data_IF_841516633514
#
_entry.id   IF_841516633514
#
_cell.length_a   1.000
_cell.length_b   1.000
_cell.length_c   1.000
_cell.angle_alpha   90.00
_cell.angle_beta   90.00
_cell.angle_gamma   90.00
#
_symmetry.space_group_name_H-M   'P 1'
#
loop_
_entity.id
_entity.type
_entity.pdbx_description
1 polymer ?
#
# COMPACT_ATOMS: atom_id res chain seq x y z
N UNK A 1 10.67 -10.07 -20.58
CA UNK A 1 10.71 -9.75 -19.44
C UNK A 1 10.04 -10.12 -18.64
N UNK A 2 9.83 -10.73 -17.89
CA UNK A 2 9.12 -11.19 -16.57
C UNK A 2 8.64 -10.27 -15.27
N UNK A 3 7.16 -9.28 -15.77
CA UNK A 3 6.59 -8.38 -14.96
C UNK A 3 6.51 -9.01 -13.79
N UNK A 4 6.56 -10.65 -13.16
CA UNK A 4 6.17 -10.98 -12.00
C UNK A 4 7.40 -10.70 -11.41
N UNK A 5 8.88 -10.34 -11.39
CA UNK A 5 9.81 -10.52 -10.95
C UNK A 5 9.92 -9.60 -10.15
N UNK A 6 9.67 -8.19 -10.37
CA UNK A 6 9.50 -6.98 -10.09
C UNK A 6 8.85 -6.71 -8.64
N UNK A 7 7.55 -7.21 -8.60
CA UNK A 7 6.00 -6.46 -7.39
C UNK A 7 6.55 -7.19 -6.66
N UNK A 8 6.84 -8.78 -6.70
CA UNK A 8 7.58 -9.44 -5.15
C UNK A 8 8.78 -9.03 -4.97
N UNK A 9 9.60 -8.99 -5.50
CA UNK A 9 10.83 -8.62 -4.81
C UNK A 9 11.11 -6.60 -4.31
N UNK A 10 10.23 -5.75 -4.68
CA UNK A 10 9.98 -4.66 -4.12
C UNK A 10 9.48 -4.78 -2.80
N UNK A 11 8.00 -5.50 -2.75
CA UNK A 11 7.16 -6.23 -1.60
C UNK A 11 8.30 -6.79 -0.25
N UNK A 12 9.29 -7.65 -0.90
CA UNK A 12 9.97 -8.37 -0.26
C UNK A 12 11.40 -7.54 0.52
N UNK A 13 11.55 -6.59 -0.27
CA UNK A 13 12.49 -5.46 0.01
C UNK A 13 11.83 -4.54 1.22
N UNK A 14 10.63 -4.00 0.89
CA UNK A 14 9.83 -3.41 1.65
C UNK A 14 9.45 -4.02 3.27
N UNK A 15 9.35 -5.11 3.33
CA UNK A 15 8.78 -6.29 4.56
C UNK A 15 10.32 -6.60 4.97
N UNK A 16 11.68 -6.63 4.33
CA UNK A 16 12.85 -7.06 5.39
C UNK A 16 13.26 -5.48 5.98
N UNK A 17 13.07 -4.80 5.23
CA UNK A 17 13.19 -3.09 5.69
C UNK A 17 12.27 -3.25 7.05
N UNK A 18 11.25 -3.52 7.09
CA UNK A 18 10.29 -3.49 8.28
C UNK A 18 10.69 -3.88 9.39
N UNK A 19 11.57 -5.23 9.39
CA UNK A 19 11.57 -6.50 10.12
C UNK A 19 12.72 -5.56 11.00
N UNK A 20 13.38 -4.89 10.32
CA UNK A 20 14.56 -4.11 11.21
C UNK A 20 14.62 -2.59 11.44
N UNK A 21 13.49 -2.20 12.17
CA UNK A 21 13.61 -1.23 12.97
C UNK A 21 12.24 -0.32 13.35
N UNK A 22 12.25 0.61 13.88
CA UNK A 22 11.51 1.83 14.66
C UNK A 22 10.49 2.52 13.71
N UNK A 23 11.43 3.21 12.61
CA UNK A 23 10.48 4.04 11.70
C UNK A 23 9.75 3.21 11.03
N UNK A 24 9.98 2.03 10.54
CA UNK A 24 9.04 0.75 10.22
C UNK A 24 8.30 0.84 10.36
N UNK A 25 7.74 0.40 11.90
CA UNK A 25 6.81 0.42 13.06
C UNK A 25 6.03 1.68 12.44
N UNK A 26 6.39 2.67 12.58
CA UNK A 26 5.38 4.22 12.22
C UNK A 26 5.04 3.73 11.11
N UNK A 27 5.89 3.96 9.81
CA UNK A 27 5.49 3.51 8.60
C UNK A 27 3.71 2.65 8.35
N UNK A 28 3.88 1.37 9.46
CA UNK A 28 3.10 0.57 9.60
C UNK A 28 1.42 0.99 9.82
N UNK A 29 1.86 1.75 10.62
CA UNK A 29 0.89 2.28 11.35
C UNK A 29 -0.06 3.22 10.74
N UNK A 30 0.88 4.36 9.72
CA UNK A 30 0.30 4.75 8.76
C UNK A 30 -0.16 4.45 7.86
N UNK A 31 0.37 3.50 7.06
CA UNK A 31 -0.09 2.65 6.19
C UNK A 31 -1.80 1.90 6.67
N UNK A 32 -1.91 0.93 7.53
CA UNK A 32 -2.98 1.07 8.04
C UNK A 32 -3.85 1.82 8.48
N UNK A 33 -3.50 3.03 9.23
CA UNK A 33 -4.54 4.47 9.89
C UNK A 33 -5.19 4.36 7.84
N UNK A 34 -4.27 4.34 6.94
CA UNK A 34 -4.61 4.69 6.00
C UNK A 34 -5.50 4.02 4.83
N UNK A 35 -5.52 2.89 4.99
CA UNK A 35 -6.42 1.68 5.01
C UNK A 35 -7.69 1.78 5.08
N UNK A 36 -8.09 1.59 6.47
CA UNK A 36 -8.66 2.07 7.67
C UNK A 36 -9.81 3.46 6.87
N UNK A 37 -9.15 4.70 6.99
CA UNK A 37 -9.80 5.74 6.12
C UNK A 37 -10.48 5.23 5.17
N UNK A 38 -10.07 4.41 4.16
CA UNK A 38 -10.25 4.19 2.85
C UNK A 38 -11.57 3.49 3.01
N UNK A 39 -11.43 2.38 3.69
CA UNK A 39 -12.45 1.46 3.91
C UNK A 39 -13.65 1.94 4.88
N UNK A 40 -13.37 2.90 5.38
CA UNK A 40 -14.58 3.53 6.14
C UNK A 40 -15.60 4.86 5.11
N UNK A 41 -14.89 4.83 3.86
CA UNK A 41 -15.71 5.21 2.99
C UNK A 41 -16.90 4.55 2.11
N UNK A 42 -17.74 4.82 1.76
CA UNK A 42 -18.58 4.28 0.78
C UNK A 42 -17.70 4.17 -0.77
N UNK A 43 -18.53 3.41 -1.46
CA UNK A 43 -17.76 3.10 -2.56
C UNK A 43 -18.02 3.86 -3.48
N UNK A 44 -19.22 4.70 -3.41
CA UNK A 44 -19.43 6.30 -4.04
C UNK A 44 -18.19 7.13 -3.96
N UNK A 45 -18.08 7.51 -2.72
CA UNK A 45 -16.65 8.41 -2.14
C UNK A 45 -15.38 7.82 -2.89
N UNK A 46 -15.36 6.56 -2.74
CA UNK A 46 -14.02 5.75 -3.51
C UNK A 46 -13.83 6.11 -4.75
N UNK A 47 -15.41 6.14 -5.49
CA UNK A 47 -15.24 6.26 -7.01
C UNK A 47 -14.70 7.70 -6.97
N UNK A 48 -15.41 9.02 -6.47
CA UNK A 48 -15.18 10.22 -6.42
C UNK A 48 -13.56 10.34 -6.24
N UNK A 49 -12.83 9.34 -6.12
CA UNK A 49 -11.04 9.62 -5.38
C UNK A 49 -10.38 8.79 -6.42
N UNK A 50 -11.15 8.09 -7.96
CA UNK A 50 -11.02 7.21 -8.77
C UNK A 50 -10.04 5.62 -8.21
N UNK A 51 -10.76 5.35 -7.07
CA UNK A 51 -10.23 4.13 -6.03
C UNK A 51 -11.49 3.24 -5.91
N UNK A 52 -11.03 1.83 -6.47
CA UNK A 52 -11.99 0.58 -6.25
C UNK A 52 -11.79 0.34 -5.16
N UNK A 53 -12.85 -0.46 -4.29
CA UNK A 53 -12.61 -0.86 -2.61
C UNK A 53 -11.40 -2.20 -3.03
N UNK A 54 -11.03 -2.64 -4.23
CA UNK A 54 -10.36 -3.73 -3.86
C UNK A 54 -8.69 -3.31 -4.52
N UNK A 55 -8.56 -1.62 -5.21
CA UNK A 55 -8.09 -1.00 -5.31
C UNK A 55 -6.79 -0.86 -4.51
N UNK A 56 -7.51 -0.60 -3.06
CA UNK A 56 -6.79 0.13 -1.83
C UNK A 56 -5.69 -0.41 -1.29
N UNK A 57 -5.40 -1.10 -1.57
CA UNK A 57 -3.85 -1.93 -1.49
C UNK A 57 -2.81 -1.54 -2.21
N UNK A 58 -3.71 -1.66 -3.62
CA UNK A 58 -2.93 -0.81 -4.75
C UNK A 58 -2.19 0.77 -4.42
N UNK A 59 -3.03 1.03 -4.03
CA UNK A 59 -3.55 2.75 -4.06
C UNK A 59 -2.45 2.99 -2.60
N UNK A 60 -2.73 2.37 -1.59
CA UNK A 60 -1.93 2.57 -0.21
C UNK A 60 -0.37 2.84 -0.62
N UNK A 61 -0.12 1.24 -1.22
CA UNK A 61 1.38 0.64 -1.69
C UNK A 61 1.94 1.68 -2.88
N UNK A 62 1.38 2.71 -3.75
CA UNK A 62 1.67 2.67 -4.89
C UNK A 62 2.86 3.47 -4.77
N UNK A 63 3.37 4.11 -4.16
CA UNK A 63 4.69 4.67 -3.73
C UNK A 63 5.92 3.99 -3.53
N UNK A 64 5.42 2.54 -3.57
CA UNK A 64 6.51 1.26 -3.46
C UNK A 64 7.21 0.75 -5.28
N UNK A 65 5.98 1.49 -6.03
CA UNK A 65 6.26 0.91 -7.16
C UNK A 65 6.32 2.26 -8.03
N UNK A 66 6.25 3.03 -8.09
CA UNK A 66 6.65 4.03 -8.84
C UNK A 66 8.07 5.06 -8.53
N UNK A 67 8.69 4.84 -8.68
CA UNK A 67 10.58 5.16 -9.23
C UNK A 67 10.46 6.16 -10.39
#
# INVERSE_FOLDING_TARGET
>A
MDTRSGFRGRLDTFFSAFAQGFNAYVESRSRVAQIHKLNALSDAELAKRGITRDGIPAYVFRDLFYI
#
